data_IF_988465536879
#
_entry.id   IF_988465536879
#
_cell.length_a   1.000
_cell.length_b   1.000
_cell.length_c   1.000
_cell.angle_alpha   90.00
_cell.angle_beta   90.00
_cell.angle_gamma   90.00
#
_symmetry.space_group_name_H-M   'P 1'
#
loop_
_entity.id
_entity.type
_entity.pdbx_description
1 polymer ?
#
# COMPACT_ATOMS: atom_id res chain seq x y z
N UNK A 1 27.38 -2.01 -9.40
CA UNK A 1 27.15 -3.43 -8.64
C UNK A 1 27.14 -4.20 -9.85
N UNK A 2 27.63 -5.47 -9.75
CA UNK A 2 26.87 -6.41 -11.24
C UNK A 2 26.31 -7.59 -10.59
N UNK A 3 25.24 -7.60 -10.99
CA UNK A 3 24.18 -8.42 -10.12
C UNK A 3 22.57 -8.52 -11.24
N UNK A 4 22.36 -9.86 -11.17
CA UNK A 4 20.98 -10.21 -12.17
C UNK A 4 19.49 -9.32 -11.26
N UNK A 5 20.08 -9.32 -9.84
CA UNK A 5 18.66 -9.42 -8.29
C UNK A 5 18.94 -8.03 -7.55
N UNK A 6 17.69 -7.46 -7.31
CA UNK A 6 18.03 -6.58 -6.67
C UNK A 6 17.38 -6.95 -5.15
N UNK A 7 17.93 -6.76 -3.90
CA UNK A 7 16.38 -6.78 -2.81
C UNK A 7 16.13 -5.84 -1.93
N UNK A 8 14.91 -6.26 -1.38
CA UNK A 8 14.24 -4.95 -0.87
C UNK A 8 13.40 -5.78 0.90
N UNK A 9 13.27 -5.29 1.71
CA UNK A 9 12.55 -5.60 2.72
C UNK A 9 11.29 -5.97 2.32
N UNK A 10 10.83 -6.79 3.09
CA UNK A 10 9.22 -7.16 2.60
C UNK A 10 8.68 -7.43 3.81
N UNK A 11 7.17 -7.43 4.10
CA UNK A 11 6.77 -8.10 5.41
C UNK A 11 7.42 -9.22 6.02
N UNK A 12 7.91 -9.19 6.51
CA UNK A 12 8.72 -10.63 7.59
C UNK A 12 9.59 -10.82 6.57
N UNK A 13 10.41 -10.54 6.00
CA UNK A 13 11.40 -10.69 4.61
C UNK A 13 12.03 -10.07 3.93
N UNK A 14 13.22 -10.51 3.56
CA UNK A 14 13.92 -9.79 2.29
C UNK A 14 14.23 -10.77 1.48
N UNK A 15 13.17 -9.61 0.51
CA UNK A 15 13.07 -10.58 -1.05
C UNK A 15 13.69 -10.43 -1.58
N UNK A 16 14.18 -10.55 -2.66
CA UNK A 16 14.75 -11.09 -4.09
C UNK A 16 14.50 -11.08 -5.12
N UNK A 17 14.69 -9.73 -6.32
CA UNK A 17 13.58 -9.69 -7.48
C UNK A 17 14.81 -9.56 -8.18
N UNK A 18 14.45 -10.27 -9.91
CA UNK A 18 15.17 -10.10 -10.83
C UNK A 18 15.08 -8.87 -11.26
N UNK A 19 16.23 -7.88 -12.03
CA UNK A 19 16.44 -6.68 -12.60
C UNK A 19 15.46 -6.51 -14.01
N UNK A 20 15.75 -7.71 -14.63
CA UNK A 20 14.51 -7.38 -15.73
C UNK A 20 13.30 -8.43 -15.27
N UNK A 21 11.87 -8.15 -15.75
CA UNK A 21 11.27 -8.77 -16.15
C UNK A 21 10.78 -9.64 -17.44
N UNK A 22 10.56 -10.23 -17.71
CA UNK A 22 10.15 -10.90 -19.09
C UNK A 22 8.87 -10.87 -19.42
N UNK A 23 8.08 -10.80 -18.63
CA UNK A 23 6.42 -10.95 -18.87
C UNK A 23 5.88 -9.55 -19.06
N UNK A 24 6.29 -9.32 -20.24
CA UNK A 24 5.50 -8.39 -21.43
C UNK A 24 4.24 -8.85 -21.85
N UNK A 25 4.10 -10.27 -22.69
CA UNK A 25 4.03 -10.67 -23.49
C UNK A 25 2.84 -11.56 -22.66
N UNK A 26 1.85 -11.16 -22.06
CA UNK A 26 0.88 -11.67 -22.05
C UNK A 26 0.08 -12.25 -22.96
N UNK A 27 0.08 -13.01 -23.92
CA UNK A 27 -0.32 -13.95 -25.44
C UNK A 27 -2.12 -14.03 -24.32
N UNK A 28 -2.74 -13.04 -24.97
CA UNK A 28 -4.73 -13.20 -24.44
C UNK A 28 -4.91 -13.99 -25.93
N UNK A 29 -5.64 -15.07 -25.43
CA UNK A 29 -6.30 -16.05 -26.50
C UNK A 29 -7.18 -15.06 -27.20
N UNK A 30 -7.27 -15.35 -28.83
CA UNK A 30 -8.18 -14.50 -29.29
C UNK A 30 -9.68 -14.27 -28.67
N UNK A 31 -9.84 -15.78 -28.28
CA UNK A 31 -11.69 -15.49 -27.09
C UNK A 31 -11.64 -15.07 -26.13
N UNK A 32 -10.52 -14.56 -25.57
CA UNK A 32 -10.37 -13.83 -24.52
C UNK A 32 -10.30 -12.18 -24.42
N UNK A 33 -9.76 -12.28 -25.57
CA UNK A 33 -8.65 -11.02 -26.25
C UNK A 33 -10.21 -9.77 -26.31
N UNK A 34 -11.72 -10.08 -26.39
CA UNK A 34 -12.53 -9.26 -26.16
C UNK A 34 -13.38 -9.16 -25.06
N UNK A 35 -13.16 -10.70 -24.06
CA UNK A 35 -14.12 -9.91 -22.82
C UNK A 35 -12.71 -8.98 -21.90
N UNK A 36 -13.31 -7.84 -21.23
CA UNK A 36 -12.91 -7.27 -20.72
C UNK A 36 -11.84 -8.05 -19.55
N UNK A 37 -10.58 -8.04 -20.19
CA UNK A 37 -9.66 -7.95 -18.63
C UNK A 37 -9.33 -6.24 -18.12
N UNK A 38 -9.24 -6.48 -16.47
CA UNK A 38 -9.18 -5.48 -16.06
C UNK A 38 -7.96 -4.91 -16.51
N UNK A 39 -7.60 -3.16 -16.42
CA UNK A 39 -6.65 -2.42 -16.32
C UNK A 39 -5.27 -3.40 -16.99
N UNK A 40 -4.85 -3.17 -17.85
CA UNK A 40 -3.42 -4.55 -18.50
C UNK A 40 -2.37 -3.39 -18.74
N UNK A 41 -1.22 -3.68 -18.07
CA UNK A 41 0.04 -3.05 -18.60
C UNK A 41 0.64 -3.29 -20.24
N UNK A 42 0.97 -2.59 -20.73
CA UNK A 42 1.42 -2.01 -22.42
C UNK A 42 3.19 -2.03 -22.67
N UNK A 43 3.38 -2.21 -20.91
CA UNK A 43 4.75 -2.06 -21.02
C UNK A 43 5.18 -2.40 -19.68
N UNK A 44 6.52 -2.82 -19.59
CA UNK A 44 7.06 -3.42 -18.13
C UNK A 44 7.04 -2.35 -17.00
N UNK A 45 6.36 -2.85 -15.79
CA UNK A 45 6.30 -2.37 -14.58
C UNK A 45 7.69 -2.36 -13.27
N UNK A 46 8.92 -1.75 -13.56
CA UNK A 46 9.96 -2.30 -12.88
C UNK A 46 9.81 -1.55 -11.32
N UNK A 47 9.43 -0.68 -10.91
CA UNK A 47 9.12 0.09 -9.76
C UNK A 47 8.71 -1.22 -9.08
N UNK A 48 9.24 -1.04 -7.56
CA UNK A 48 9.20 -1.92 -6.38
C UNK A 48 8.28 -1.65 -5.44
N UNK A 49 7.92 -2.33 -4.56
CA UNK A 49 7.53 -1.46 -2.79
C UNK A 49 8.81 -2.32 -2.08
N UNK A 50 8.61 -1.29 -1.29
CA UNK A 50 9.94 -1.71 -0.30
C UNK A 50 9.69 -1.07 1.04
N UNK A 51 9.69 -1.44 2.28
CA UNK A 51 9.65 -0.89 3.65
C UNK A 51 10.71 0.07 4.23
N UNK A 52 11.59 -0.28 4.88
CA UNK A 52 12.71 -0.02 5.37
C UNK A 52 14.23 0.39 4.42
N UNK A 53 14.32 -0.65 3.62
CA UNK A 53 15.56 -0.68 2.85
C UNK A 53 15.52 -1.49 1.57
N UNK A 54 16.12 -0.80 0.41
CA UNK A 54 16.18 -1.71 -1.01
C UNK A 54 18.25 -1.77 -1.26
N UNK A 55 18.03 -2.60 -2.07
CA UNK A 55 19.70 -2.51 -2.47
C UNK A 55 20.15 -4.05 -3.39
N UNK A 56 21.49 -3.38 -3.80
CA UNK A 56 21.97 -4.20 -4.67
C UNK A 56 23.28 -5.10 -4.47
N UNK A 57 23.35 -6.14 -3.85
CA UNK A 57 24.97 -7.03 -4.14
C UNK A 57 25.11 -7.99 -4.93
N UNK A 58 26.74 -7.84 -5.62
CA UNK A 58 27.09 -8.72 -6.84
C UNK A 58 28.37 -10.20 -5.46
N UNK A 59 27.53 -9.83 -4.09
CA UNK A 59 28.47 -11.07 -2.89
C UNK A 59 29.47 -10.58 -2.61
N UNK A 60 30.54 -9.67 -3.16
CA UNK A 60 31.83 -9.13 -2.99
C UNK A 60 31.25 -7.12 -2.72
N UNK A 61 30.72 -6.91 -2.60
CA UNK A 61 30.28 -5.11 -2.82
C UNK A 61 28.24 -5.22 -2.79
N UNK A 62 28.15 -4.40 -2.17
CA UNK A 62 26.59 -3.62 -2.26
C UNK A 62 26.73 -2.58 -1.88
N UNK A 63 25.14 -1.77 -2.26
CA UNK A 63 24.87 -0.78 -1.53
C UNK A 63 23.36 -0.69 -1.39
N UNK A 64 23.33 -0.20 -0.45
CA UNK A 64 21.99 -0.55 0.31
C UNK A 64 21.04 1.03 0.45
N UNK A 65 19.74 1.47 0.22
CA UNK A 65 19.29 2.90 0.31
C UNK A 65 18.30 2.36 1.78
N UNK A 66 18.10 3.25 2.28
CA UNK A 66 17.80 3.39 3.60
C UNK A 66 16.65 4.42 3.52
N UNK A 67 15.24 3.77 3.79
CA UNK A 67 14.55 4.92 4.53
C UNK A 67 13.35 4.46 5.46
N UNK A 68 12.70 5.05 6.30
CA UNK A 68 11.16 4.20 7.03
C UNK A 68 10.15 4.85 6.79
N UNK A 69 10.23 6.05 5.30
CA UNK A 69 9.07 6.27 4.69
C UNK A 69 9.03 6.51 3.59
N UNK A 70 9.75 6.38 2.57
CA UNK A 70 9.66 5.75 0.96
C UNK A 70 9.15 4.27 1.08
N UNK A 71 8.82 4.26 -0.03
CA UNK A 71 7.98 2.69 -0.40
C UNK A 71 8.23 2.34 -1.81
N UNK A 72 8.54 3.21 -2.79
CA UNK A 72 8.81 2.83 -4.11
C UNK A 72 10.17 3.05 -4.38
N UNK A 73 10.87 2.27 -5.62
CA UNK A 73 11.91 2.36 -6.00
C UNK A 73 12.16 1.31 -7.00
N UNK A 74 12.82 1.76 -7.90
CA UNK A 74 13.46 1.07 -8.96
C UNK A 74 14.71 0.84 -9.40
N UNK A 75 15.39 -0.12 -10.16
CA UNK A 75 16.91 -0.48 -10.90
C UNK A 75 16.96 0.23 -12.06
N UNK A 76 17.66 1.23 -12.34
CA UNK A 76 17.92 1.58 -13.66
C UNK A 76 19.08 1.22 -14.73
N UNK A 77 18.48 0.57 -15.52
CA UNK A 77 19.13 -0.57 -16.23
C UNK A 77 21.10 -0.25 -17.08
N UNK A 78 20.99 1.54 -17.08
CA UNK A 78 21.99 1.79 -17.37
C UNK A 78 23.18 2.17 -17.11
N UNK A 79 23.02 1.86 -15.83
CA UNK A 79 24.10 2.05 -14.61
C UNK A 79 23.77 0.60 -13.39
N UNK A 80 22.59 -0.08 -13.58
CA UNK A 80 22.48 -0.28 -12.09
C UNK A 80 21.96 0.55 -11.15
N UNK A 81 21.32 1.84 -11.44
CA UNK A 81 21.28 2.58 -9.92
C UNK A 81 20.17 2.47 -9.73
N UNK A 82 20.22 2.90 -8.10
CA UNK A 82 18.71 2.42 -7.10
C UNK A 82 18.40 3.61 -7.33
N UNK A 83 16.74 4.19 -7.94
CA UNK A 83 16.27 5.39 -8.05
C UNK A 83 15.12 5.12 -7.04
N UNK A 84 14.69 5.87 -6.21
CA UNK A 84 13.82 5.88 -5.35
C UNK A 84 12.96 7.21 -5.13
N UNK A 85 12.14 7.00 -5.50
CA UNK A 85 10.71 7.77 -5.40
C UNK A 85 10.73 8.51 -4.59
N UNK A 86 10.99 9.79 -4.00
CA UNK A 86 10.35 11.01 -2.82
C UNK A 86 8.99 11.47 -3.34
N UNK A 87 8.61 11.57 -4.08
CA UNK A 87 7.55 11.85 -4.50
C UNK A 87 6.91 11.58 -5.64
N UNK A 88 5.22 11.31 -5.85
CA UNK A 88 3.99 11.24 -6.78
C UNK A 88 3.09 12.36 -7.26
N UNK A 89 3.27 13.19 -7.38
CA UNK A 89 2.05 14.53 -7.87
C UNK A 89 1.14 13.56 -8.61
N UNK A 90 -0.12 13.26 -8.62
CA UNK A 90 -1.02 13.05 -9.73
C UNK A 90 -2.28 13.87 -9.70
N UNK A 91 -3.32 14.28 -10.54
CA UNK A 91 -4.28 15.06 -10.63
C UNK A 91 -5.24 14.34 -10.78
N UNK A 92 -5.42 13.10 -10.49
CA UNK A 92 -6.79 12.07 -11.01
C UNK A 92 -6.52 10.80 -10.24
N UNK A 93 -7.59 10.15 -9.76
CA UNK A 93 -7.72 8.91 -8.87
C UNK A 93 -7.50 7.83 -10.18
N UNK A 94 -8.05 8.01 -11.49
CA UNK A 94 -7.84 6.88 -12.52
C UNK A 94 -7.64 7.84 -13.69
N UNK A 95 -6.66 7.47 -14.66
CA UNK A 95 -7.19 8.18 -15.96
C UNK A 95 -7.03 6.90 -17.41
N UNK A 96 -7.93 7.36 -18.27
CA UNK A 96 -7.79 6.64 -19.75
C UNK A 96 -6.71 6.57 -20.67
N UNK A 97 -5.96 7.63 -20.41
CA UNK A 97 -5.12 8.05 -21.76
C UNK A 97 -3.35 7.49 -21.34
N UNK A 98 -3.42 6.36 -20.46
CA UNK A 98 -2.03 5.85 -20.08
C UNK A 98 -1.43 5.10 -21.18
N UNK A 99 -0.39 5.64 -21.23
CA UNK A 99 0.94 4.93 -22.19
C UNK A 99 0.98 3.81 -21.93
N UNK A 100 1.24 3.65 -20.75
CA UNK A 100 1.70 1.95 -19.78
C UNK A 100 0.57 1.40 -19.34
N UNK A 101 -0.77 1.49 -19.53
CA UNK A 101 -1.78 0.64 -19.13
C UNK A 101 -2.74 0.83 -20.45
N UNK A 102 -3.57 -0.16 -20.54
CA UNK A 102 -5.03 0.16 -21.33
C UNK A 102 -6.15 -0.43 -20.45
N UNK A 103 -7.34 -0.09 -20.29
CA UNK A 103 -8.65 -0.33 -19.74
C UNK A 103 -9.20 0.38 -18.48
N UNK A 104 -10.58 -0.02 -18.07
CA UNK A 104 -11.16 0.44 -17.50
C UNK A 104 -9.98 0.24 -15.84
N UNK A 105 -9.59 1.34 -15.07
CA UNK A 105 -8.22 1.43 -14.19
C UNK A 105 -8.97 2.05 -12.70
N UNK A 106 -10.61 2.64 -12.91
CA UNK A 106 -10.57 3.55 -11.78
C UNK A 106 -11.74 4.42 -12.40
N UNK A 107 -12.74 4.87 -11.58
CA UNK A 107 -13.24 5.78 -11.64
C UNK A 107 -12.23 7.47 -12.37
N UNK A 108 -12.96 7.93 -13.01
CA UNK A 108 -12.32 9.04 -13.26
C UNK A 108 -12.61 10.81 -12.47
N UNK A 109 -12.07 10.71 -11.31
CA UNK A 109 -11.94 11.62 -10.49
C UNK A 109 -11.30 12.72 -10.26
N UNK A 110 -10.90 14.06 -10.22
CA UNK A 110 -9.98 15.03 -9.91
C UNK A 110 -9.83 14.91 -8.65
N UNK A 111 -8.43 14.67 -8.67
CA UNK A 111 -8.24 14.43 -6.80
C UNK A 111 -6.70 15.72 -6.26
N UNK A 112 -7.26 17.46 -6.48
CA UNK A 112 -6.82 18.14 -6.59
C UNK A 112 -5.21 17.62 -5.51
N UNK A 113 -5.62 17.64 -4.49
CA UNK A 113 -4.75 17.60 -3.03
C UNK A 113 -3.95 16.54 -3.27
N UNK A 114 -3.95 15.65 -4.38
CA UNK A 114 -2.55 14.40 -4.91
C UNK A 114 -1.62 14.95 -5.04
N UNK A 115 -2.11 16.06 -5.69
CA UNK A 115 -0.75 16.94 -6.47
C UNK A 115 0.39 17.11 -5.18
N UNK A 116 -0.03 17.07 -4.06
CA UNK A 116 0.69 17.31 -3.02
C UNK A 116 1.74 18.49 -2.84
N UNK A 117 0.96 19.51 -3.23
CA UNK A 117 1.63 20.83 -2.79
C UNK A 117 2.04 21.38 -1.48
N UNK A 118 3.02 21.95 -1.47
CA UNK A 118 3.55 22.26 0.05
C UNK A 118 4.89 21.95 0.55
N UNK A 119 5.69 22.29 1.79
CA UNK A 119 6.63 21.58 2.03
C UNK A 119 6.79 20.44 1.97
N UNK A 120 7.73 19.22 2.16
CA UNK A 120 8.31 17.89 2.18
C UNK A 120 9.56 17.61 2.78
N UNK A 121 9.59 16.79 3.66
CA UNK A 121 10.63 16.30 4.19
C UNK A 121 10.80 15.02 4.17
N UNK A 122 11.98 14.38 3.08
CA UNK A 122 12.33 13.07 2.78
C UNK A 122 13.85 12.82 3.65
N UNK A 123 13.57 11.47 4.43
CA UNK A 123 14.71 11.02 5.39
C UNK A 123 15.13 9.91 4.52
N UNK A 124 16.87 9.75 3.82
CA UNK A 124 17.30 8.31 3.53
C UNK A 124 18.36 8.37 3.67
N UNK A 125 19.11 7.48 3.55
CA UNK A 125 20.39 7.01 3.84
C UNK A 125 21.28 5.78 2.96
N UNK A 126 22.29 5.96 2.83
CA UNK A 126 23.49 5.45 1.90
C UNK A 126 24.01 4.40 2.70
N UNK A 127 23.59 3.14 2.53
CA UNK A 127 24.66 2.15 3.67
C UNK A 127 25.42 1.61 2.08
N UNK A 128 26.90 1.36 2.11
CA UNK A 128 28.11 0.73 1.20
C UNK A 128 28.33 -0.39 2.02
N UNK A 129 28.19 -1.36 1.62
CA UNK A 129 28.20 -2.73 2.40
C UNK A 129 29.14 -3.54 1.56
N UNK A 130 29.76 -4.70 2.38
CA UNK A 130 30.33 -5.60 1.28
C UNK A 130 29.74 -7.25 0.78
N UNK A 131 28.33 -6.43 -0.03
CA UNK A 131 27.87 -7.58 -0.28
C UNK A 131 27.29 -8.88 0.51
N UNK A 132 27.47 -9.34 1.73
CA UNK A 132 27.13 -10.33 2.49
C UNK A 132 26.58 -9.35 3.50
N UNK A 133 25.13 -9.92 3.19
CA UNK A 133 23.56 -9.46 4.08
C UNK A 133 23.96 -9.86 5.50
N UNK A 134 24.65 -10.91 5.80
CA UNK A 134 24.82 -11.84 7.34
C UNK A 134 25.38 -10.97 8.06
N UNK A 135 26.46 -10.53 7.36
CA UNK A 135 27.63 -9.45 8.13
C UNK A 135 27.28 -7.91 8.33
N UNK A 136 27.07 -7.72 7.45
CA UNK A 136 26.39 -6.09 7.15
C UNK A 136 25.35 -5.58 7.35
N UNK A 137 23.99 -6.50 7.76
CA UNK A 137 22.96 -7.01 8.78
C UNK A 137 22.66 -5.05 7.72
N UNK A 138 21.81 -5.13 7.03
CA UNK A 138 21.45 -3.70 6.83
C UNK A 138 20.25 -3.12 7.11
N UNK A 139 19.49 -4.83 7.30
CA UNK A 139 17.96 -4.33 8.15
C UNK A 139 18.11 -3.50 9.56
N UNK A 140 19.29 -4.24 10.20
CA UNK A 140 19.65 -3.36 11.90
C UNK A 140 20.20 -1.89 11.61
N UNK A 141 20.48 -1.78 10.19
CA UNK A 141 21.04 -0.50 9.87
C UNK A 141 19.95 0.50 9.78
N UNK A 142 18.74 0.00 9.15
CA UNK A 142 17.56 0.33 8.63
C UNK A 142 16.61 1.05 10.01
N UNK A 143 16.60 -0.09 11.06
CA UNK A 143 15.96 -0.02 12.33
C UNK A 143 16.27 1.05 13.21
N UNK A 144 18.27 1.16 12.95
CA UNK A 144 19.22 2.08 13.71
C UNK A 144 18.52 3.54 13.14
N UNK A 145 18.36 3.28 11.65
CA UNK A 145 18.42 4.91 10.82
C UNK A 145 16.63 4.82 11.27
N UNK A 146 15.35 4.13 11.41
CA UNK A 146 14.34 4.74 11.49
C UNK A 146 14.10 5.05 12.77
N UNK A 147 14.83 4.66 13.93
CA UNK A 147 14.33 4.98 15.38
C UNK A 147 14.36 5.86 16.18
N UNK A 148 12.97 6.34 16.81
CA UNK A 148 13.42 7.10 17.22
C UNK A 148 13.66 7.72 18.82
N UNK A 149 14.42 7.63 19.63
CA UNK A 149 14.70 7.52 21.07
C UNK A 149 13.70 8.54 21.47
N UNK A 150 13.51 7.80 22.67
CA UNK A 150 12.04 8.77 23.65
C UNK A 150 13.62 8.79 24.63
N UNK A 151 13.29 10.32 24.77
CA UNK A 151 14.16 11.05 26.32
C UNK A 151 13.09 11.65 27.26
N UNK A 152 13.26 11.05 28.16
CA UNK A 152 12.30 11.43 29.73
C UNK A 152 13.13 11.74 30.48
N UNK A 153 12.82 13.56 30.52
CA UNK A 153 13.20 14.09 31.63
C UNK A 153 12.34 14.23 33.31
N UNK A 154 13.13 13.44 34.55
CA UNK A 154 12.61 13.47 36.13
C UNK A 154 13.88 14.59 36.80
N UNK A 155 13.58 14.59 37.74
CA UNK A 155 14.36 15.22 38.91
C UNK A 155 14.90 14.24 39.65
N UNK A 156 15.83 14.74 40.99
CA UNK A 156 16.62 13.48 41.56
C UNK A 156 15.24 12.64 42.72
N UNK A 157 15.22 11.96 42.72
CA UNK A 157 14.42 10.97 43.99
C UNK A 157 14.58 9.15 44.01
N UNK A 158 14.19 8.92 44.77
CA UNK A 158 14.13 7.38 44.74
C UNK A 158 13.75 6.63 44.17
N UNK A 159 13.88 5.42 43.87
CA UNK A 159 13.17 4.87 42.76
C UNK A 159 13.20 3.20 42.63
N UNK A 160 12.42 2.57 42.13
CA UNK A 160 12.67 0.92 42.45
C UNK A 160 13.26 0.07 41.19
N UNK A 161 13.51 0.97 40.36
CA UNK A 161 14.42 0.67 38.89
C UNK A 161 15.57 1.14 39.20
N UNK A 162 16.80 0.00 38.69
CA UNK A 162 17.83 0.77 38.58
C UNK A 162 18.18 1.50 37.03
N UNK A 163 18.87 2.75 37.49
CA UNK A 163 19.93 3.94 36.26
C UNK A 163 19.91 3.30 34.59
N UNK A 164 19.85 2.06 34.54
CA UNK A 164 20.33 1.15 33.72
C UNK A 164 19.55 -0.14 33.36
N UNK A 165 18.58 -0.39 33.15
CA UNK A 165 17.79 -1.57 32.71
C UNK A 165 17.18 -1.70 30.84
N UNK A 166 17.35 -3.04 30.89
CA UNK A 166 17.37 -3.78 29.74
C UNK A 166 16.30 -4.77 30.01
N UNK A 167 15.07 -4.43 29.05
CA UNK A 167 13.77 -5.54 29.45
C UNK A 167 14.01 -6.80 28.71
N UNK A 168 14.63 -6.86 27.58
CA UNK A 168 14.64 -7.80 26.50
C UNK A 168 16.15 -7.78 26.34
N UNK A 169 17.04 -9.04 26.02
CA UNK A 169 18.31 -9.15 25.37
C UNK A 169 18.61 -9.86 24.28
N UNK A 170 19.30 -10.12 23.10
CA UNK A 170 19.73 -11.61 22.84
C UNK A 170 21.25 -11.92 23.30
N UNK A 171 21.24 -13.21 23.69
CA UNK A 171 22.40 -13.78 24.47
C UNK A 171 23.07 -15.19 23.70
N UNK A 172 24.06 -16.04 23.66
CA UNK A 172 24.51 -16.96 22.94
C UNK A 172 23.94 -16.95 21.40
N UNK A 173 24.18 -16.01 20.06
CA UNK A 173 23.72 -15.61 19.02
C UNK A 173 24.33 -16.79 18.25
N UNK A 174 24.29 -17.44 17.50
CA UNK A 174 24.90 -18.09 15.93
C UNK A 174 25.51 -16.93 15.67
N UNK A 175 24.37 -16.10 14.62
CA UNK A 175 24.45 -14.87 14.04
C UNK A 175 23.92 -13.63 14.53
N UNK A 176 24.71 -13.16 15.40
CA UNK A 176 24.13 -11.20 16.17
C UNK A 176 23.22 -10.69 15.14
N UNK A 177 21.96 -10.08 15.30
CA UNK A 177 21.04 -9.66 14.86
C UNK A 177 20.44 -9.97 13.48
N UNK A 178 20.56 -11.29 13.71
CA UNK A 178 19.61 -12.35 12.81
C UNK A 178 18.33 -12.29 12.85
N UNK A 179 17.83 -12.48 14.83
CA UNK A 179 16.88 -12.36 14.55
C UNK A 179 15.86 -11.09 15.15
N UNK A 180 15.28 -10.53 14.20
CA UNK A 180 14.84 -8.53 14.35
C UNK A 180 13.08 -9.15 14.85
N UNK A 181 13.52 -8.01 16.25
CA UNK A 181 12.15 -7.84 17.06
C UNK A 181 11.07 -7.32 16.12
N UNK A 182 9.62 -7.27 16.20
CA UNK A 182 8.82 -6.75 15.27
C UNK A 182 7.40 -6.20 16.08
N UNK A 183 7.61 -6.97 17.60
CA UNK A 183 6.20 -6.56 17.83
C UNK A 183 6.71 -6.80 19.39
N UNK A 184 6.39 -5.76 20.30
CA UNK A 184 6.96 -6.03 22.28
C UNK A 184 5.63 -5.44 22.34
N UNK A 185 4.87 -6.03 23.20
CA UNK A 185 3.06 -5.40 23.17
C UNK A 185 2.58 -6.03 24.41
N UNK A 186 1.42 -5.82 25.20
CA UNK A 186 0.76 -6.27 26.35
C UNK A 186 0.04 -6.83 25.23
N UNK A 187 -0.62 -8.20 25.50
CA UNK A 187 -1.52 -9.25 24.68
C UNK A 187 -2.87 -8.49 24.95
N UNK A 188 -3.68 -8.73 23.78
CA UNK A 188 -4.91 -8.43 23.51
C UNK A 188 -6.09 -8.53 24.66
N UNK A 189 -6.17 -9.60 25.20
CA UNK A 189 -7.00 -9.89 26.29
C UNK A 189 -6.39 -9.37 27.74
N UNK A 190 -4.81 -8.49 27.81
CA UNK A 190 -4.27 -8.01 28.53
C UNK A 190 -3.73 -8.55 29.82
N UNK A 191 -3.43 -9.88 29.87
CA UNK A 191 -3.05 -10.75 30.59
C UNK A 191 -1.48 -11.01 30.58
N UNK A 192 -0.98 -10.85 30.05
CA UNK A 192 0.47 -11.11 29.03
C UNK A 192 1.27 -9.95 27.99
N UNK A 193 2.74 -10.44 27.97
CA UNK A 193 3.51 -9.72 27.08
C UNK A 193 3.63 -10.73 26.12
N UNK A 194 3.56 -10.06 24.80
CA UNK A 194 3.66 -10.41 23.22
C UNK A 194 5.14 -9.88 22.60
N UNK A 195 6.00 -11.04 23.10
CA UNK A 195 7.21 -10.76 22.07
C UNK A 195 7.29 -11.43 20.58
N UNK A 196 7.68 -10.71 19.69
CA UNK A 196 7.42 -11.21 17.79
C UNK A 196 8.58 -10.73 17.92
N UNK A 197 9.05 -11.67 16.72
CA UNK A 197 10.16 -11.70 15.90
C UNK A 197 10.19 -12.37 14.79
N UNK A 198 11.48 -13.07 13.70
CA UNK A 198 11.44 -13.46 12.77
C UNK A 198 13.09 -13.38 12.28
N UNK A 199 13.71 -14.55 11.84
CA UNK A 199 14.66 -14.85 11.36
C UNK A 199 14.57 -14.37 9.72
N UNK A 200 15.30 -13.42 10.10
CA UNK A 200 16.10 -12.46 8.45
C UNK A 200 16.98 -13.24 7.49
N UNK A 201 17.01 -14.57 7.59
CA UNK A 201 18.06 -15.70 7.05
C UNK A 201 17.28 -16.52 6.24
N UNK A 202 18.19 -17.13 5.32
CA UNK A 202 17.25 -18.61 4.57
C UNK A 202 18.28 -19.80 4.66
N UNK A 203 18.57 -19.68 6.46
CA UNK A 203 19.62 -20.64 7.31
C UNK A 203 18.52 -20.57 9.10
N UNK A 204 18.59 -21.83 9.56
CA UNK A 204 18.53 -21.51 10.40
C UNK A 204 19.59 -20.92 11.79
N UNK A 205 18.85 -20.11 12.68
CA UNK A 205 19.47 -19.58 13.64
C UNK A 205 19.29 -19.68 15.31
N UNK A 206 19.98 -20.05 16.10
CA UNK A 206 19.74 -20.21 17.57
C UNK A 206 20.47 -19.43 18.34
N UNK A 207 19.24 -18.89 19.47
CA UNK A 207 19.91 -17.50 20.13
C UNK A 207 19.21 -17.79 21.54
N UNK A 208 19.78 -17.68 22.60
CA UNK A 208 18.78 -17.49 23.88
C UNK A 208 17.97 -15.88 24.08
N UNK A 209 17.06 -15.92 23.84
CA UNK A 209 15.99 -14.66 24.57
C UNK A 209 15.78 -14.59 25.87
N UNK A 210 17.44 -13.21 26.89
CA UNK A 210 17.25 -13.40 27.97
C UNK A 210 15.96 -12.05 28.15
N UNK A 211 15.07 -12.51 29.53
CA UNK A 211 13.99 -11.63 29.82
C UNK A 211 14.52 -11.25 31.28
N UNK A 212 14.58 -9.86 31.09
CA UNK A 212 15.25 -9.41 32.41
C UNK A 212 14.19 -9.18 33.65
N UNK A 213 12.67 -9.79 33.33
CA UNK A 213 11.73 -9.65 34.42
C UNK A 213 11.46 -11.38 34.64
N UNK A 214 10.57 -11.37 35.88
CA UNK A 214 10.18 -12.48 36.26
C UNK A 214 9.05 -13.09 35.59
N UNK A 215 9.28 -14.19 34.93
CA UNK A 215 8.07 -14.91 34.53
C UNK A 215 7.79 -15.82 34.87
N UNK A 216 5.73 -16.09 35.06
CA UNK A 216 5.21 -17.08 36.19
C UNK A 216 5.21 -18.36 34.82
N UNK A 217 5.03 -18.09 33.16
CA UNK A 217 5.13 -18.95 32.50
C UNK A 217 5.11 -18.34 31.06
N UNK A 218 5.95 -19.60 29.74
CA UNK A 218 5.89 -18.66 28.57
C UNK A 218 5.11 -19.80 27.71
N UNK A 219 4.75 -19.31 26.59
CA UNK A 219 4.10 -20.20 25.43
C UNK A 219 4.60 -19.38 24.30
N UNK A 220 4.73 -20.71 23.35
CA UNK A 220 4.77 -20.05 21.92
C UNK A 220 3.50 -20.38 21.07
N UNK A 221 3.29 -18.74 20.52
CA UNK A 221 2.25 -18.34 20.32
C UNK A 221 1.60 -18.46 18.56
N UNK A 222 0.51 -18.67 18.32
CA UNK A 222 0.47 -18.08 16.64
C UNK A 222 0.62 -16.87 16.73
N UNK A 223 0.16 -16.20 15.61
CA UNK A 223 -0.33 -14.37 15.12
C UNK A 223 -0.95 -13.87 16.08
N UNK A 224 -2.41 -14.77 16.35
CA UNK A 224 -2.89 -14.11 16.92
C UNK A 224 -3.61 -14.63 18.90
N UNK A 225 -2.11 -14.56 18.96
CA UNK A 225 -1.63 -14.99 20.23
C UNK A 225 -2.34 -16.05 20.97
N UNK A 226 -2.95 -17.13 20.16
CA UNK A 226 -3.35 -17.98 20.90
C UNK A 226 -1.82 -18.89 21.00
N UNK A 227 -1.78 -19.70 22.47
CA UNK A 227 -0.87 -20.72 23.01
C UNK A 227 -1.00 -21.99 22.24
N UNK A 228 0.60 -22.47 21.67
CA UNK A 228 0.59 -23.75 21.11
C UNK A 228 1.47 -24.29 21.90
N UNK A 229 2.26 -23.94 22.83
CA UNK A 229 3.49 -25.14 23.50
C UNK A 229 3.81 -24.53 24.40
N UNK A 230 3.85 -24.81 25.75
CA UNK A 230 5.39 -24.56 26.69
C UNK A 230 6.08 -24.21 26.21
N UNK A 231 6.82 -23.26 26.89
CA UNK A 231 8.78 -22.89 26.89
C UNK A 231 9.00 -22.70 28.07
N UNK A 232 9.87 -23.35 28.41
CA UNK A 232 10.43 -23.48 30.01
C UNK A 232 11.80 -22.29 30.34
N UNK A 233 11.86 -20.91 30.55
CA UNK A 233 12.82 -20.15 30.72
C UNK A 233 13.45 -20.67 31.71
N UNK A 234 15.06 -21.22 31.37
CA UNK A 234 16.05 -21.30 32.54
C UNK A 234 17.12 -20.05 32.81
N UNK A 235 16.82 -19.45 34.01
CA UNK A 235 17.32 -18.58 34.48
C UNK A 235 17.47 -17.23 33.58
N UNK A 236 15.78 -17.23 33.19
CA UNK A 236 15.26 -15.89 32.29
C UNK A 236 15.33 -16.01 31.05
N UNK A 237 16.45 -17.27 30.43
CA UNK A 237 16.59 -17.10 29.02
C UNK A 237 15.60 -18.48 28.32
N UNK A 238 15.19 -17.99 27.43
CA UNK A 238 14.28 -18.86 26.75
C UNK A 238 15.01 -19.06 24.99
N UNK A 239 15.23 -20.04 25.36
CA UNK A 239 15.94 -20.67 24.04
C UNK A 239 15.19 -20.59 22.83
N UNK A 240 15.83 -20.32 21.39
CA UNK A 240 15.50 -20.18 20.30
C UNK A 240 16.15 -21.28 19.13
N UNK A 241 15.12 -21.66 18.41
CA UNK A 241 15.59 -22.60 17.41
C UNK A 241 14.47 -22.14 15.85
N UNK A 242 15.68 -20.85 15.33
CA UNK A 242 14.15 -20.43 14.32
C UNK A 242 14.72 -21.33 12.92
N UNK A 243 13.87 -21.87 12.39
CA UNK A 243 13.69 -22.23 10.67
C UNK A 243 14.11 -20.86 9.98
N UNK A 244 15.02 -21.37 8.82
CA UNK A 244 15.05 -20.02 7.70
C UNK A 244 13.19 -19.14 7.22
N UNK A 245 13.30 -17.97 7.44
CA UNK A 245 11.99 -17.31 7.46
C UNK A 245 11.39 -17.29 8.46
N UNK A 246 11.28 -18.00 9.72
CA UNK A 246 10.32 -18.22 10.50
C UNK A 246 10.02 -16.84 11.37
N UNK A 247 8.75 -17.05 12.02
CA UNK A 247 8.11 -15.78 12.33
C UNK A 247 7.83 -16.60 14.03
N UNK A 248 8.15 -16.40 15.20
CA UNK A 248 8.16 -16.49 16.49
C UNK A 248 7.46 -15.58 17.43
N UNK A 249 6.52 -16.08 17.77
CA UNK A 249 5.66 -15.07 18.53
C UNK A 249 6.12 -15.79 20.01
N UNK A 250 6.54 -15.51 21.06
CA UNK A 250 6.59 -15.31 22.60
C UNK A 250 4.89 -14.90 23.52
N UNK A 251 4.42 -15.71 24.04
CA UNK A 251 3.58 -14.97 24.75
C UNK A 251 4.15 -15.16 26.84
N UNK A 252 4.74 -14.24 27.19
CA UNK A 252 5.20 -14.35 28.43
C UNK A 252 4.34 -13.56 29.54
N UNK A 253 3.69 -14.92 30.72
CA UNK A 253 2.93 -14.42 31.29
C UNK A 253 4.32 -13.94 32.64
N UNK A 254 3.89 -12.60 33.38
CA UNK A 254 4.80 -12.22 33.68
C UNK A 254 4.20 -12.37 35.30
N UNK A 255 5.12 -12.37 36.38
CA UNK A 255 4.78 -12.52 37.73
C UNK A 255 4.59 -10.82 37.85
N UNK A 256 3.27 -10.47 38.11
CA UNK A 256 3.17 -9.27 38.42
C UNK A 256 3.62 -8.98 39.90
N UNK A 257 5.11 -8.35 39.98
CA UNK A 257 5.64 -7.91 41.37
C UNK A 257 5.41 -6.49 41.81
N UNK A 258 5.46 -6.32 43.03
CA UNK A 258 4.97 -5.30 43.67
C UNK A 258 5.11 -3.79 42.88
N UNK A 259 6.41 -3.94 42.21
CA UNK A 259 7.15 -2.59 41.56
C UNK A 259 5.63 -1.68 40.25
N UNK A 260 5.18 -2.60 39.76
CA UNK A 260 3.77 -2.65 38.50
C UNK A 260 2.32 -2.05 39.64
N UNK A 261 2.26 -2.26 40.47
CA UNK A 261 1.76 -1.92 41.90
C UNK A 261 1.78 -0.60 42.60
N UNK A 262 3.17 -0.15 42.61
CA UNK A 262 2.98 1.03 42.70
C UNK A 262 2.93 2.75 42.10
N UNK A 263 2.17 3.28 42.79
CA UNK A 263 1.19 4.72 42.18
C UNK A 263 2.34 5.24 41.69
N UNK A 264 1.78 5.24 40.44
CA UNK A 264 2.50 6.47 39.11
C UNK A 264 2.84 7.70 39.86
N UNK A 265 4.07 8.19 40.03
CA UNK A 265 4.15 9.73 40.93
C UNK A 265 3.98 10.48 39.93
N UNK A 266 3.37 11.50 40.53
CA UNK A 266 2.71 12.88 39.17
C UNK A 266 3.97 13.53 39.06
N UNK A 267 5.03 13.04 38.97
CA UNK A 267 6.39 14.16 38.65
C UNK A 267 6.85 13.47 37.21
N UNK A 268 5.76 13.08 36.26
CA UNK A 268 6.82 12.77 35.15
C UNK A 268 5.14 13.20 34.44
N UNK A 269 5.77 14.29 33.06
CA UNK A 269 5.56 15.17 32.27
C UNK A 269 5.62 14.86 31.03
N UNK A 270 5.02 14.55 29.88
CA UNK A 270 5.48 14.03 28.62
C UNK A 270 6.05 15.20 28.33
N UNK A 271 7.25 15.66 28.04
CA UNK A 271 7.74 16.59 26.79
C UNK A 271 7.49 16.09 25.48
N UNK A 272 6.55 17.85 25.09
CA UNK A 272 6.47 17.59 23.54
C UNK A 272 7.46 17.05 22.80
N UNK A 273 7.58 16.39 21.46
CA UNK A 273 8.81 16.16 20.63
C UNK A 273 9.43 17.83 20.32
N UNK A 274 11.23 17.34 20.46
CA UNK A 274 11.60 18.38 19.87
C UNK A 274 11.35 18.40 17.99
N UNK A 275 10.64 19.15 17.59
CA UNK A 275 10.43 19.81 16.46
C UNK A 275 11.46 20.81 15.97
N UNK A 276 12.79 19.69 15.19
CA UNK A 276 13.56 20.60 14.30
C UNK A 276 12.14 21.20 13.52
N UNK A 277 12.11 22.16 13.33
CA UNK A 277 11.52 23.03 12.72
C UNK A 277 13.23 23.81 11.52
N UNK A 278 13.23 23.06 10.37
CA UNK A 278 14.34 23.47 9.44
C UNK A 278 13.64 25.47 9.15
N UNK A 279 14.40 25.86 9.21
CA UNK A 279 14.48 27.35 8.68
C UNK A 279 14.31 27.33 7.20
N UNK A 280 13.37 27.06 6.40
CA UNK A 280 12.83 26.85 5.50
C UNK A 280 12.36 28.54 4.63
N UNK A 281 12.78 28.94 3.64
CA UNK A 281 12.09 30.27 2.83
C UNK A 281 10.46 29.88 3.33
N UNK A 282 9.91 30.88 3.35
CA UNK A 282 8.53 31.03 3.06
C UNK A 282 8.32 31.16 1.85
N UNK A 283 7.78 30.49 1.03
CA UNK A 283 7.49 30.44 -0.40
C UNK A 283 5.81 30.62 -0.23
N UNK A 284 5.08 31.30 -1.05
CA UNK A 284 3.49 31.09 -1.34
C UNK A 284 3.02 30.02 -2.03
N UNK A 285 2.01 29.41 -2.16
CA UNK A 285 1.88 28.22 -2.52
C UNK A 285 0.23 28.96 -3.26
N UNK A 286 0.70 28.32 -4.52
CA UNK A 286 -0.29 28.17 -4.95
C UNK A 286 -1.79 27.60 -4.52
N UNK A 287 -3.49 27.96 -4.50
CA UNK A 287 -4.15 27.23 -3.73
C UNK A 287 -4.33 26.15 -4.40
N UNK A 288 -4.55 24.73 -3.78
CA UNK A 288 -4.54 23.53 -3.88
C UNK A 288 -5.45 23.48 -5.15
N UNK A 289 -7.09 23.94 -4.67
CA UNK A 289 -8.08 23.67 -5.32
C UNK A 289 -8.35 25.36 -5.74
N UNK A 290 -8.53 25.50 -7.38
CA UNK A 290 -9.45 26.92 -7.38
C UNK A 290 -10.67 27.00 -7.93
N UNK A 291 -11.61 27.80 -7.75
CA UNK A 291 -12.90 27.86 -8.24
C UNK A 291 -13.00 27.81 -9.18
N UNK A 292 -12.01 28.18 -10.49
CA UNK A 292 -12.15 27.75 -11.82
C UNK A 292 -12.12 26.06 -12.68
N UNK A 293 -11.26 25.90 -11.49
CA UNK A 293 -11.08 23.91 -11.40
C UNK A 293 -12.48 23.01 -11.40
N UNK A 294 -13.16 23.62 -10.13
CA UNK A 294 -14.17 23.37 -9.49
C UNK A 294 -15.76 23.87 -10.69
N UNK A 295 -15.59 25.29 -11.41
CA UNK A 295 -16.35 25.29 -12.50
C UNK A 295 -15.75 24.25 -13.76
N UNK A 296 -14.78 23.57 -14.03
CA UNK A 296 -14.91 23.03 -15.09
C UNK A 296 -15.04 21.51 -15.02
N UNK A 297 -14.92 21.29 -13.40
CA UNK A 297 -15.87 19.65 -13.53
C UNK A 297 -17.04 19.67 -13.66
N UNK A 298 -17.62 20.65 -12.80
CA UNK A 298 -19.08 21.04 -13.40
C UNK A 298 -19.90 21.06 -15.08
N UNK A 299 -18.89 21.84 -15.84
CA UNK A 299 -18.89 21.58 -16.86
C UNK A 299 -18.78 20.53 -17.73
N UNK A 300 -17.71 19.83 -16.99
CA UNK A 300 -17.67 18.18 -17.41
C UNK A 300 -18.86 17.74 -17.38
N UNK A 301 -19.63 17.60 -15.74
CA UNK A 301 -20.59 17.17 -15.80
C UNK A 301 -21.94 17.30 -16.75
N UNK A 302 -22.20 18.43 -17.12
CA UNK A 302 -23.22 18.81 -17.89
C UNK A 302 -22.64 18.63 -19.07
N UNK A 303 -22.10 18.59 -19.68
CA UNK A 303 -21.83 17.88 -21.14
C UNK A 303 -22.10 16.55 -21.03
N UNK A 304 -21.26 15.93 -20.21
CA UNK A 304 -21.87 14.40 -20.51
C UNK A 304 -23.17 13.99 -20.43
N UNK A 305 -24.33 15.26 -19.18
CA UNK A 305 -25.22 15.15 -19.48
C UNK A 305 -25.73 15.33 -20.32
N UNK A 306 -25.73 16.60 -21.14
CA UNK A 306 -26.45 16.83 -22.95
C UNK A 306 -26.16 15.33 -23.59
N UNK A 307 -25.10 14.76 -23.83
CA UNK A 307 -24.59 14.07 -24.66
C UNK A 307 -25.23 12.76 -24.28
N UNK A 308 -25.25 12.38 -22.91
CA UNK A 308 -26.24 10.99 -22.51
C UNK A 308 -27.69 11.40 -23.02
N UNK A 309 -28.11 12.60 -22.73
CA UNK A 309 -29.94 13.01 -23.24
C UNK A 309 -30.06 12.22 -24.73
N UNK A 310 -28.98 12.71 -25.55
CA UNK A 310 -28.98 13.00 -27.10
C UNK A 310 -28.70 11.18 -27.52
N UNK A 311 -28.43 10.36 -26.76
CA UNK A 311 -27.78 9.41 -27.21
C UNK A 311 -28.96 8.77 -26.53
N UNK A 312 -29.82 8.69 -25.33
CA UNK A 312 -31.17 7.92 -25.59
C UNK A 312 -31.80 8.46 -26.42
N UNK A 313 -32.11 9.79 -27.09
CA UNK A 313 -32.99 9.81 -27.77
C UNK A 313 -32.77 8.88 -29.00
N UNK A 314 -31.62 8.87 -29.67
CA UNK A 314 -31.13 8.29 -30.60
C UNK A 314 -31.41 6.09 -30.54
N UNK A 315 -30.85 5.91 -29.28
CA UNK A 315 -31.18 4.62 -28.41
C UNK A 315 -33.20 4.47 -28.84
N UNK A 316 -34.20 5.50 -28.36
CA UNK A 316 -35.45 5.35 -28.36
C UNK A 316 -35.79 5.18 -29.68
N UNK A 317 -35.41 5.37 -31.28
CA UNK A 317 -35.53 5.96 -32.10
C UNK A 317 -35.45 4.45 -32.63
N UNK A 318 -34.11 3.92 -32.30
CA UNK A 318 -33.55 2.79 -33.01
C UNK A 318 -34.79 1.70 -32.30
N UNK A 319 -34.93 1.73 -30.81
CA UNK A 319 -35.71 0.49 -30.62
C UNK A 319 -37.11 0.93 -31.28
N UNK A 320 -37.87 1.78 -31.84
CA UNK A 320 -39.21 2.06 -31.68
C UNK A 320 -39.23 1.91 -33.85
N UNK A 321 -37.85 2.14 -34.25
CA UNK A 321 -38.05 1.80 -36.09
C UNK A 321 -37.79 -0.21 -35.65
N UNK A 322 -37.31 -1.00 -35.01
CA UNK A 322 -37.03 -1.89 -34.96
C UNK A 322 -38.48 -2.55 -34.70
N UNK A 323 -39.01 -2.30 -33.56
CA UNK A 323 -40.24 -2.96 -32.87
C UNK A 323 -41.42 -2.33 -34.33
N UNK A 324 -41.16 -1.43 -34.74
CA UNK A 324 -42.05 -0.87 -36.63
C UNK A 324 -41.90 -1.84 -37.36
N UNK A 325 -40.98 -2.48 -37.88
CA UNK A 325 -40.11 -3.47 -38.98
C UNK A 325 -41.03 -4.79 -38.69
N UNK A 326 -40.99 -5.50 -37.72
CA UNK A 326 -41.44 -6.46 -37.06
C UNK A 326 -40.26 -7.98 -37.54
N UNK A 327 -38.86 -7.12 -38.09
CA UNK A 327 -38.14 -8.01 -38.62
C UNK A 327 -36.74 -7.59 -37.80
N UNK A 328 -36.31 -8.69 -36.32
CA UNK A 328 -35.08 -8.70 -35.76
C UNK A 328 -34.31 -9.00 -37.02
N UNK A 329 -33.55 -7.48 -37.89
CA UNK A 329 -32.22 -7.83 -38.65
C UNK A 329 -31.01 -6.89 -37.83
N UNK A 330 -29.96 -8.33 -37.59
CA UNK A 330 -28.89 -8.37 -36.70
C UNK A 330 -28.66 -7.30 -36.72
N UNK A 331 -28.17 -6.53 -38.04
CA UNK A 331 -27.33 -5.42 -37.98
C UNK A 331 -28.20 -4.41 -37.17
N UNK A 332 -29.28 -4.40 -37.17
CA UNK A 332 -30.38 -3.07 -36.33
C UNK A 332 -29.83 -3.19 -34.99
N UNK A 333 -30.16 -4.35 -34.38
CA UNK A 333 -29.88 -5.01 -33.11
C UNK A 333 -28.59 -5.03 -32.60
N UNK A 334 -27.49 -5.07 -33.64
CA UNK A 334 -26.23 -4.68 -32.95
C UNK A 334 -25.53 -3.35 -33.21
N UNK A 335 -26.72 -2.44 -33.77
CA UNK A 335 -26.10 -0.85 -33.64
C UNK A 335 -27.13 -0.66 -32.63
N UNK A 336 -28.08 -0.84 -32.38
CA UNK A 336 -29.32 -0.92 -30.93
C UNK A 336 -27.95 -1.01 -29.55
N UNK A 337 -27.57 -1.95 -30.13
CA UNK A 337 -26.70 -2.56 -28.97
C UNK A 337 -25.54 -1.69 -28.31
N UNK A 338 -24.72 -1.41 -29.64
CA UNK A 338 -23.63 -0.45 -29.80
C UNK A 338 -23.92 1.08 -28.80
N UNK A 339 -25.40 1.14 -29.12
CA UNK A 339 -25.88 2.38 -28.45
C UNK A 339 -25.84 2.32 -27.29
N UNK A 340 -26.35 1.30 -26.67
CA UNK A 340 -26.91 1.07 -25.46
C UNK A 340 -25.45 1.13 -24.90
N UNK A 341 -24.58 0.61 -24.61
CA UNK A 341 -23.15 0.39 -24.27
C UNK A 341 -22.53 1.58 -24.00
N UNK A 342 -22.74 2.40 -25.42
CA UNK A 342 -22.51 3.51 -25.10
C UNK A 342 -22.97 4.39 -24.17
N UNK A 343 -24.47 4.38 -23.70
CA UNK A 343 -25.61 4.95 -22.93
C UNK A 343 -24.82 4.53 -21.24
N UNK A 344 -24.11 3.32 -21.25
CA UNK A 344 -24.26 2.87 -19.90
C UNK A 344 -22.58 3.57 -19.68
N UNK A 345 -21.79 3.47 -20.37
CA UNK A 345 -20.52 3.83 -20.44
C UNK A 345 -20.65 5.72 -19.86
N UNK A 346 -21.52 6.37 -20.68
CA UNK A 346 -21.29 8.06 -20.17
C UNK A 346 -22.06 8.12 -19.01
N UNK A 347 -23.33 7.08 -18.71
CA UNK A 347 -23.98 7.29 -17.49
C UNK A 347 -22.89 7.12 -16.21
N UNK A 348 -22.23 5.60 -16.48
CA UNK A 348 -21.25 5.83 -15.32
C UNK A 348 -19.78 7.29 -15.40
N UNK A 349 -19.59 7.45 -16.34
CA UNK A 349 -18.81 8.64 -16.62
C UNK A 349 -19.39 9.90 -16.12
N UNK A 350 -20.61 10.21 -16.14
CA UNK A 350 -22.24 11.08 -15.41
C UNK A 350 -22.22 11.26 -14.18
N UNK A 351 -22.21 9.87 -13.38
CA UNK A 351 -21.68 9.43 -11.87
C UNK A 351 -20.55 9.76 -11.38
N UNK A 352 -19.11 9.83 -12.39
CA UNK A 352 -17.87 9.83 -12.24
C UNK A 352 -17.82 11.44 -11.64
N UNK A 353 -18.02 12.01 -12.82
CA UNK A 353 -18.12 13.35 -12.83
C UNK A 353 -18.86 14.45 -12.14
N UNK A 354 -20.07 13.68 -11.43
CA UNK A 354 -20.71 14.25 -10.14
C UNK A 354 -20.02 14.20 -8.77
N UNK A 355 -19.28 12.90 -8.69
CA UNK A 355 -18.95 12.65 -7.36
C UNK A 355 -17.43 13.67 -7.22
N UNK A 356 -16.74 13.72 -8.65
CA UNK A 356 -15.75 14.77 -8.91
C UNK A 356 -16.04 16.20 -8.31
N UNK A 357 -17.24 16.24 -9.10
CA UNK A 357 -17.56 18.13 -8.29
C UNK A 357 -17.81 17.95 -7.28
N UNK A 358 -18.93 17.08 -6.68
CA UNK A 358 -19.45 17.19 -5.15
C UNK A 358 -18.04 17.19 -4.01
N UNK A 359 -16.86 16.48 -4.56
CA UNK A 359 -16.18 16.14 -3.77
C UNK A 359 -15.21 17.27 -3.74
N UNK A 360 -14.83 17.70 -4.61
CA UNK A 360 -14.35 19.51 -5.06
C UNK A 360 -15.04 20.69 -4.14
N UNK A 361 -16.26 20.56 -4.80
CA UNK A 361 -16.90 21.49 -4.20
C UNK A 361 -16.62 21.55 -2.42
N UNK A 362 -17.11 20.21 -1.92
CA UNK A 362 -16.84 19.87 -0.23
C UNK A 362 -15.85 20.73 -0.09
N UNK A 363 -14.46 20.72 -0.94
CA UNK A 363 -12.68 20.98 -0.48
C UNK A 363 -12.85 22.88 -0.27
N UNK A 364 -13.78 23.21 -1.54
CA UNK A 364 -14.22 24.81 -1.52
C UNK A 364 -14.82 25.62 -0.64
N UNK A 365 -16.27 24.70 -0.34
CA UNK A 365 -17.80 25.61 0.34
C UNK A 365 -17.28 24.89 2.19
N UNK A 366 -16.96 24.01 2.42
CA UNK A 366 -16.80 23.37 3.75
C UNK A 366 -17.94 22.63 4.18
N UNK A 367 -18.86 22.34 3.18
CA UNK A 367 -20.68 21.89 2.84
C UNK A 367 -20.35 20.52 2.77
N UNK A 368 -20.62 19.53 3.77
CA UNK A 368 -21.10 18.27 3.83
C UNK A 368 -22.18 17.54 2.55
N UNK A 369 -21.90 17.11 1.79
CA UNK A 369 -22.61 16.17 0.87
C UNK A 369 -22.60 14.77 0.95
N UNK A 370 -22.47 14.36 2.13
CA UNK A 370 -22.17 12.96 2.81
C UNK A 370 -23.32 11.92 1.83
N UNK A 371 -24.39 12.13 1.79
CA UNK A 371 -26.10 11.40 1.42
C UNK A 371 -26.05 11.88 0.03
N UNK A 372 -25.73 12.52 -0.66
CA UNK A 372 -25.46 12.75 -1.95
C UNK A 372 -24.42 11.99 -2.94
N UNK A 373 -23.34 12.02 -2.03
CA UNK A 373 -22.26 11.15 -2.66
C UNK A 373 -22.49 9.32 -2.00
N UNK A 374 -23.46 9.24 -1.13
CA UNK A 374 -23.66 7.74 -1.02
C UNK A 374 -24.69 7.45 -2.09
N UNK A 375 -26.01 8.29 -1.98
CA UNK A 375 -26.74 7.71 -3.48
C UNK A 375 -25.79 7.35 -4.30
N UNK A 376 -25.84 8.65 -5.21
CA UNK A 376 -24.45 8.93 -6.12
C UNK A 376 -23.24 7.52 -6.29
N UNK A 377 -22.97 7.37 -5.05
CA UNK A 377 -22.00 5.98 -5.12
C UNK A 377 -22.73 4.52 -5.40
N UNK A 378 -23.50 4.29 -4.87
CA UNK A 378 -24.77 2.90 -5.50
C UNK A 378 -24.68 3.24 -6.55
N UNK A 379 -25.45 4.17 -7.33
CA UNK A 379 -25.68 4.56 -8.65
C UNK A 379 -24.73 4.02 -9.81
N UNK A 380 -23.31 4.46 -9.30
CA UNK A 380 -22.18 4.44 -9.81
C UNK A 380 -21.53 2.79 -9.95
N UNK A 381 -21.69 1.85 -8.97
CA UNK A 381 -21.89 0.62 -8.45
C UNK A 381 -22.84 -0.39 -9.73
N UNK A 382 -24.27 0.22 -9.59
CA UNK A 382 -24.91 -0.46 -10.46
C UNK A 382 -24.68 0.24 -12.12
N UNK A 383 -24.08 1.28 -12.88
CA UNK A 383 -23.71 1.68 -13.71
C UNK A 383 -22.54 0.97 -14.21
N UNK A 384 -21.53 0.51 -13.61
CA UNK A 384 -20.50 -0.23 -13.85
C UNK A 384 -20.91 -1.97 -14.13
N UNK A 385 -21.95 -1.88 -13.43
CA UNK A 385 -22.26 -3.73 -13.34
C UNK A 385 -23.37 -3.53 -14.69
N UNK A 386 -24.10 -2.88 -14.65
CA UNK A 386 -24.61 -2.61 -16.51
C UNK A 386 -23.76 -1.89 -17.35
N UNK A 387 -22.72 -1.48 -17.96
CA UNK A 387 -21.74 -1.42 -18.71
C UNK A 387 -21.14 -2.72 -18.83
N UNK A 388 -20.75 -3.69 -18.15
CA UNK A 388 -20.27 -4.57 -18.01
C UNK A 388 -21.25 -5.71 -19.25
N UNK A 389 -22.59 -5.93 -18.32
CA UNK A 389 -23.66 -6.08 -19.28
C UNK A 389 -23.33 -6.25 -20.42
N UNK A 390 -23.47 -4.17 -21.10
CA UNK A 390 -23.83 -4.05 -22.11
C UNK A 390 -22.56 -4.51 -23.05
N UNK A 391 -21.73 -4.17 -22.86
CA UNK A 391 -20.16 -4.70 -23.48
C UNK A 391 -20.24 -6.18 -24.30
N UNK A 392 -21.16 -7.17 -23.10
CA UNK A 392 -20.40 -8.40 -23.55
C UNK A 392 -21.98 -8.65 -24.61
N UNK A 393 -23.02 -8.13 -24.31
CA UNK A 393 -24.06 -7.86 -25.21
C UNK A 393 -23.78 -7.10 -27.06
N UNK A 394 -23.18 -6.15 -27.26
CA UNK A 394 -22.25 -6.20 -28.41
C UNK A 394 -21.50 -6.75 -28.78
N UNK A 395 -20.83 -7.39 -27.95
CA UNK A 395 -19.63 -8.51 -28.52
C UNK A 395 -20.58 -9.41 -28.96
N UNK A 396 -21.30 -10.00 -28.71
CA UNK A 396 -22.33 -11.21 -28.79
C UNK A 396 -22.80 -10.83 -30.29
N UNK A 397 -23.55 -10.02 -30.48
CA UNK A 397 -24.27 -9.44 -31.42
C UNK A 397 -23.48 -9.08 -32.74
N UNK A 398 -21.74 -8.76 -32.56
CA UNK A 398 -20.95 -8.28 -33.33
C UNK A 398 -20.46 -9.65 -33.82
N UNK A 399 -19.97 -10.46 -33.54
CA UNK A 399 -19.71 -11.93 -33.45
C UNK A 399 -20.52 -12.88 -34.24
N UNK A 400 -22.25 -12.37 -34.07
CA UNK A 400 -23.18 -13.32 -35.04
C UNK A 400 -23.26 -12.27 -36.21
N UNK A 401 -22.86 -11.16 -36.45
CA UNK A 401 -22.69 -10.39 -37.75
C UNK A 401 -21.85 -10.90 -38.57
N UNK A 402 -20.66 -10.88 -37.84
CA UNK A 402 -19.12 -11.50 -38.19
C UNK A 402 -19.06 -13.19 -39.20
N UNK A 403 -20.05 -13.82 -38.48
CA UNK A 403 -20.32 -15.51 -38.84
C UNK A 403 -21.64 -15.43 -39.97
N UNK A 404 -22.46 -14.61 -39.86
CA UNK A 404 -23.24 -14.28 -40.72
C UNK A 404 -22.63 -13.62 -42.22
N UNK A 405 -21.54 -13.25 -42.21
CA UNK A 405 -21.09 -12.36 -43.27
C UNK A 405 -19.75 -13.41 -43.27
N UNK A 406 -19.39 -14.65 -43.08
CA UNK A 406 -18.58 -15.58 -43.41
C UNK A 406 -19.57 -16.94 -44.22
#
# INVERSE_FOLDING_TARGET
>A
IQTEESYAEEPFDVAKFPLSDPSTDQHIPEKMSRLMLAGRYTAPVNTRIFHNFAGLSDGKKGLTVISGKLSEYEILEKNQTIAVTLMRSVGWLARYDLQTRVGDVGPHIFTPEAQEIGDHYFSCAIYPNTGNFKMDKPHFKADNHNMKFRAVRTGVHDGGLPDEFSLLNWVNEDVPGALRLTALKRSEDGDSVIVRFYNTLNEPVNAGLQINLPVAAAHLANLNEDEISPVTPENGVVSISAKPKEIITLRLVLELNQIANQRLSNDTKLLGGLELHPDLPDVAFPPVLTPQEVGEERDRYYQIQNELRDLRNEAYKKEDEIDRSGKQELEKMAELQRVKAQITTLTRKLYEARISTLLNQQLLDTIKMENELEEIGEELCWARTKKRVYEYLSNYYEKRLSEEKK
#
